data_IF_215847627689
#
_entry.id   IF_215847627689
#
_cell.length_a   1.000
_cell.length_b   1.000
_cell.length_c   1.000
_cell.angle_alpha   90.00
_cell.angle_beta   90.00
_cell.angle_gamma   90.00
#
_symmetry.space_group_name_H-M   'P 1'
#
loop_
_entity.id
_entity.type
_entity.pdbx_description
1 polymer ?
#
# COMPACT_ATOMS: atom_id res chain seq x y z
N UNK A 1 -20.08 12.99 11.08
CA UNK A 1 -18.82 12.47 10.70
C UNK A 1 -17.36 13.15 10.48
N UNK A 2 -16.97 14.33 11.13
CA UNK A 2 -15.62 14.95 11.45
C UNK A 2 -15.25 14.35 12.28
N UNK A 3 -15.66 13.39 13.55
CA UNK A 3 -14.51 12.99 14.29
C UNK A 3 -13.67 11.72 13.69
N UNK A 4 -14.25 10.67 12.82
CA UNK A 4 -13.95 9.64 11.88
C UNK A 4 -12.28 10.17 10.95
N UNK A 5 -12.26 11.24 10.45
CA UNK A 5 -11.13 11.89 9.67
C UNK A 5 -9.71 12.50 10.02
N UNK A 6 -10.19 13.21 11.19
CA UNK A 6 -9.13 14.08 12.01
C UNK A 6 -7.79 12.94 12.67
N UNK A 7 -8.30 11.95 13.82
CA UNK A 7 -7.60 11.26 14.25
C UNK A 7 -7.39 10.28 13.87
N UNK A 8 -8.23 9.46 12.83
CA UNK A 8 -7.79 7.89 12.51
C UNK A 8 -7.19 7.96 11.45
N UNK A 9 -6.83 8.85 10.62
CA UNK A 9 -6.37 9.31 9.38
C UNK A 9 -4.45 9.17 9.76
N UNK A 10 -4.21 10.36 10.97
CA UNK A 10 -2.95 10.44 11.23
C UNK A 10 -1.99 8.46 11.86
N UNK A 11 -3.25 7.86 12.85
CA UNK A 11 -2.76 6.51 12.47
C UNK A 11 -2.45 5.54 11.56
N UNK A 12 -3.71 5.70 10.63
CA UNK A 12 -3.42 4.76 9.63
C UNK A 12 -2.10 5.15 8.56
N UNK A 13 -2.10 6.44 8.33
CA UNK A 13 -0.65 7.30 7.85
C UNK A 13 0.44 6.52 8.56
N UNK A 14 0.39 6.80 9.65
CA UNK A 14 1.49 6.01 10.23
C UNK A 14 1.51 4.57 10.29
N UNK A 15 0.56 3.79 10.12
CA UNK A 15 0.81 2.31 10.16
C UNK A 15 1.25 2.20 8.30
N UNK A 16 0.89 2.58 7.76
CA UNK A 16 1.49 2.47 6.46
C UNK A 16 2.75 2.83 6.18
N UNK A 17 2.97 3.82 6.87
CA UNK A 17 4.57 4.43 6.89
C UNK A 17 5.64 3.59 7.48
N UNK A 18 5.16 2.83 8.90
CA UNK A 18 5.55 2.04 9.53
C UNK A 18 5.80 0.72 8.65
N UNK A 19 4.88 0.16 8.12
CA UNK A 19 4.56 -0.73 6.91
C UNK A 19 5.52 -0.69 6.07
N UNK A 20 5.90 0.03 5.04
CA UNK A 20 6.81 0.96 4.19
C UNK A 20 8.48 0.62 4.76
N UNK A 21 8.54 0.69 5.40
CA UNK A 21 9.77 0.79 6.38
C UNK A 21 9.89 -0.67 6.81
N UNK A 22 9.16 -1.26 6.81
CA UNK A 22 9.48 -2.63 7.43
C UNK A 22 10.06 -3.77 6.19
N UNK A 23 8.98 -3.61 5.14
CA UNK A 23 9.00 -3.64 3.89
C UNK A 23 10.15 -3.74 3.44
N UNK A 24 10.71 -2.65 3.16
CA UNK A 24 12.66 -1.79 3.18
C UNK A 24 13.12 -2.86 3.82
N UNK A 25 13.29 -2.84 4.79
CA UNK A 25 14.25 -3.39 5.99
C UNK A 25 14.23 -5.49 5.48
N UNK A 26 13.13 -5.93 5.32
CA UNK A 26 12.59 -7.21 5.26
C UNK A 26 13.26 -7.26 3.74
N UNK A 27 13.12 -6.92 2.85
CA UNK A 27 13.88 -6.53 1.21
C UNK A 27 15.36 -6.62 1.92
N UNK A 28 15.81 -5.71 2.31
CA UNK A 28 16.91 -5.66 2.29
C UNK A 28 17.67 -6.93 3.03
N UNK A 29 17.08 -7.39 3.90
CA UNK A 29 17.59 -8.29 4.74
C UNK A 29 17.86 -9.30 3.52
N UNK A 30 16.52 -9.95 3.04
CA UNK A 30 16.03 -11.08 2.16
C UNK A 30 17.92 -10.81 1.04
N UNK A 31 17.83 -9.23 0.50
CA UNK A 31 19.05 -9.35 -0.58
C UNK A 31 20.40 -9.52 -0.03
N UNK A 32 20.21 -9.81 1.24
CA UNK A 32 21.81 -9.85 2.39
C UNK A 32 22.01 -11.30 2.80
N UNK A 33 20.88 -12.00 3.05
CA UNK A 33 20.83 -13.27 3.10
C UNK A 33 20.82 -13.96 1.73
N UNK A 34 20.40 -13.51 0.30
CA UNK A 34 20.49 -14.18 -0.68
C UNK A 34 22.18 -13.54 -1.04
N UNK A 35 22.62 -12.91 -0.17
CA UNK A 35 24.25 -11.79 -1.23
C UNK A 35 23.93 -10.98 -2.39
N UNK A 36 22.61 -10.71 -3.19
CA UNK A 36 22.21 -10.38 -4.18
C UNK A 36 22.04 -8.80 -3.86
N UNK A 37 22.89 -8.25 -2.77
CA UNK A 37 22.70 -6.61 -2.05
C UNK A 37 23.16 -6.06 -3.37
N UNK A 38 22.27 -5.51 -4.35
CA UNK A 38 21.96 -4.45 -5.06
C UNK A 38 21.78 -3.66 -5.17
N UNK A 39 22.44 -2.20 -5.10
CA UNK A 39 22.35 -0.47 -4.48
C UNK A 39 20.86 -0.19 -6.15
N UNK A 40 21.13 -1.02 -7.02
CA UNK A 40 19.54 -0.42 -8.09
C UNK A 40 18.66 -1.22 -7.57
N UNK A 41 18.29 -2.12 -6.73
CA UNK A 41 17.01 -2.85 -6.46
C UNK A 41 16.78 -2.16 -5.47
N UNK A 42 17.69 -1.90 -4.17
CA UNK A 42 17.19 -0.97 -3.13
C UNK A 42 16.71 0.32 -4.08
N UNK A 43 17.40 1.38 -4.86
CA UNK A 43 16.95 2.32 -4.76
C UNK A 43 15.22 1.95 -6.27
N UNK A 44 15.22 1.04 -6.64
CA UNK A 44 13.92 0.79 -7.15
C UNK A 44 12.82 0.61 -6.43
N UNK A 45 12.87 -0.19 -4.96
CA UNK A 45 12.28 0.22 -3.97
C UNK A 45 11.99 1.44 -3.51
N UNK A 46 12.43 1.89 -3.43
CA UNK A 46 12.30 3.38 -3.12
C UNK A 46 11.27 4.35 -3.85
N UNK A 47 12.04 3.82 -5.00
CA UNK A 47 11.03 4.49 -6.08
C UNK A 47 9.46 4.60 -6.25
N UNK A 48 9.38 3.03 -6.04
CA UNK A 48 8.09 2.55 -6.10
C UNK A 48 7.41 2.73 -4.80
N UNK A 49 7.74 3.00 -4.06
CA UNK A 49 6.90 3.66 -2.35
C UNK A 49 6.54 5.09 -2.91
N UNK A 50 7.47 5.69 -3.16
CA UNK A 50 7.53 7.54 -3.32
C UNK A 50 6.37 7.80 -4.21
N UNK A 51 6.61 6.55 -5.46
CA UNK A 51 5.02 6.66 -6.24
C UNK A 51 3.83 6.14 -5.90
N UNK A 52 3.85 5.19 -4.75
CA UNK A 52 2.58 5.35 -4.07
C UNK A 52 2.35 5.76 -3.37
N UNK A 53 3.02 6.86 -2.62
CA UNK A 53 2.85 8.00 -1.78
C UNK A 53 2.22 9.01 -2.71
N UNK A 54 2.71 9.43 -3.84
CA UNK A 54 1.99 10.28 -4.80
C UNK A 54 0.29 9.67 -5.19
N UNK A 55 0.25 8.67 -5.68
CA UNK A 55 -0.94 7.70 -5.79
C UNK A 55 -1.93 7.99 -4.88
N UNK A 56 -1.46 8.06 -3.33
CA UNK A 56 -2.28 8.17 -2.21
C UNK A 56 -2.43 9.76 -2.33
N UNK A 57 -2.02 10.69 -2.56
CA UNK A 57 -1.64 12.25 -2.62
C UNK A 57 -2.87 12.07 -3.16
N UNK A 58 -2.85 11.75 -4.71
CA UNK A 58 -3.56 11.97 -5.67
C UNK A 58 -5.52 11.47 -5.38
N UNK A 59 -5.31 10.32 -4.69
CA UNK A 59 -6.72 9.25 -4.46
C UNK A 59 -7.40 9.85 -3.24
N UNK A 60 -6.76 10.90 -2.53
CA UNK A 60 -7.30 12.15 -1.18
C UNK A 60 -7.93 13.24 -2.14
N UNK A 61 -6.49 13.65 -3.02
CA UNK A 61 -7.27 15.12 -3.72
C UNK A 61 -8.11 15.29 -4.88
N UNK A 62 -8.25 14.15 -5.31
CA UNK A 62 -9.56 13.65 -6.14
C UNK A 62 -10.48 14.52 -5.38
N UNK A 63 -11.13 13.59 -4.94
CA UNK A 63 -12.18 13.37 -3.68
C UNK A 63 -12.99 14.68 -3.40
N UNK A 64 -11.70 15.46 -2.98
CA UNK A 64 -11.55 16.76 -1.97
C UNK A 64 -12.17 17.84 -2.69
N UNK A 65 -11.10 17.64 -4.42
CA UNK A 65 -11.98 18.65 -5.30
C UNK A 65 -13.30 18.40 -5.87
N UNK A 66 -13.87 17.41 -6.04
CA UNK A 66 -14.65 17.01 -6.23
C UNK A 66 -15.95 17.56 -5.05
N UNK A 67 -15.79 17.16 -4.00
CA UNK A 67 -16.55 17.70 -3.05
C UNK A 67 -16.60 19.31 -2.49
N UNK A 68 -15.85 20.09 -3.00
CA UNK A 68 -15.39 21.18 -3.02
C UNK A 68 -16.66 21.98 -4.48
N UNK A 69 -16.45 21.06 -5.62
CA UNK A 69 -17.18 21.87 -7.14
C UNK A 69 -18.56 21.26 -6.49
N UNK A 70 -18.60 20.03 -5.89
CA UNK A 70 -20.39 19.33 -5.65
C UNK A 70 -21.13 20.73 -4.55
N UNK A 71 -20.08 21.00 -3.81
CA UNK A 71 -21.12 22.02 -3.23
C UNK A 71 -21.35 23.65 -3.57
N UNK A 72 -20.17 23.75 -4.36
CA UNK A 72 -20.03 25.02 -4.63
C UNK A 72 -21.15 25.77 -6.17
N UNK A 73 -21.29 24.56 -6.96
CA UNK A 73 -21.56 24.65 -8.17
C UNK A 73 -23.55 23.78 -7.84
N UNK A 74 -23.32 22.86 -7.42
CA UNK A 74 -24.62 21.82 -7.56
C UNK A 74 -25.84 22.14 -6.39
N UNK A 75 -24.97 22.31 -5.11
CA UNK A 75 -25.44 22.28 -4.17
C UNK A 75 -26.03 20.82 -3.33
N UNK A 76 -24.82 19.74 -3.84
CA UNK A 76 -24.67 18.90 -3.27
C UNK A 76 -23.97 18.19 -2.38
N UNK A 77 -24.13 17.46 -0.84
CA UNK A 77 -22.91 16.72 -0.57
C UNK A 77 -22.48 15.50 -0.82
N UNK A 78 -21.03 15.50 -1.50
CA UNK A 78 -20.73 14.57 -2.25
C UNK A 78 -19.11 14.00 -1.27
N UNK A 79 -19.75 14.44 0.11
CA UNK A 79 -19.07 13.95 1.53
C UNK A 79 -18.46 12.29 1.52
N UNK A 80 -19.61 11.06 0.41
CA UNK A 80 -18.92 9.76 0.51
C UNK A 80 -17.96 9.64 -0.43
N UNK A 81 -17.08 10.35 -1.16
CA UNK A 81 -16.54 10.44 -2.23
C UNK A 81 -14.92 10.45 -1.65
N UNK A 82 -14.95 10.89 -0.11
CA UNK A 82 -13.68 10.39 0.57
C UNK A 82 -13.38 8.95 0.97
N UNK A 83 -14.36 8.43 0.68
CA UNK A 83 -14.26 6.46 0.81
C UNK A 83 -13.34 6.42 -0.04
N UNK A 84 -13.12 7.30 -1.42
CA UNK A 84 -12.42 6.78 -2.23
C UNK A 84 -10.53 6.45 -1.79
N UNK A 85 -10.07 7.56 -1.34
CA UNK A 85 -9.04 7.73 -0.93
C UNK A 85 -8.84 6.98 0.26
N UNK A 86 -9.52 6.83 1.35
CA UNK A 86 -9.40 5.40 2.37
C UNK A 86 -9.48 4.44 2.09
N UNK A 87 -10.09 3.72 0.85
CA UNK A 87 -10.13 2.34 -0.16
C UNK A 87 -8.94 2.01 -1.02
N UNK A 88 -8.04 3.54 -1.64
CA UNK A 88 -6.60 3.21 -1.83
C UNK A 88 -6.16 3.13 -0.96
N UNK A 89 -6.02 3.99 0.64
CA UNK A 89 -5.06 3.49 1.74
C UNK A 89 -5.36 2.54 1.85
N UNK A 90 -6.09 1.18 1.74
CA UNK A 90 -6.51 0.32 2.74
C UNK A 90 -5.78 -1.01 1.58
N UNK A 91 -6.30 -0.45 0.27
CA UNK A 91 -5.32 -1.67 -1.16
C UNK A 91 -3.56 -1.60 -0.56
N UNK A 92 -3.33 -0.11 -0.68
CA UNK A 92 -1.71 -0.03 -0.26
C UNK A 92 -1.02 -0.84 0.78
N UNK A 93 -1.80 -0.72 1.87
CA UNK A 93 -1.72 -1.13 3.04
C UNK A 93 -1.51 -2.91 2.82
N UNK A 94 -2.62 -3.12 2.74
CA UNK A 94 -2.64 -4.94 1.61
C UNK A 94 -1.25 -5.14 1.06
N UNK A 95 -1.33 -4.26 -0.57
CA UNK A 95 0.18 -4.63 -1.08
C UNK A 95 1.27 -4.90 -0.03
N UNK A 96 2.01 -3.44 0.83
CA UNK A 96 3.08 -3.73 1.76
C UNK A 96 2.93 -5.18 2.07
N UNK A 97 1.60 -5.23 3.19
CA UNK A 97 1.66 -6.52 4.04
C UNK A 97 2.21 -8.16 2.74
N UNK A 98 1.68 -8.14 1.54
CA UNK A 98 1.90 -8.50 0.31
C UNK A 98 3.35 -9.48 0.49
N UNK A 99 3.95 -7.90 0.29
CA UNK A 99 5.34 -7.78 0.12
C UNK A 99 6.32 -8.06 1.35
N UNK A 100 5.68 -7.55 2.27
CA UNK A 100 6.55 -8.06 3.45
C UNK A 100 6.82 -9.61 3.56
N UNK A 101 5.55 -10.26 3.32
CA UNK A 101 5.24 -11.78 3.58
C UNK A 101 6.15 -12.53 2.41
N UNK A 102 6.35 -12.03 1.41
CA UNK A 102 7.29 -12.80 0.18
C UNK A 102 8.70 -12.96 0.95
N UNK A 103 8.82 -11.03 0.76
CA UNK A 103 10.47 -11.24 1.62
C UNK A 103 10.73 -12.23 2.63
N UNK A 104 9.73 -12.54 3.85
CA UNK A 104 9.62 -13.53 4.88
C UNK A 104 9.81 -15.21 4.53
N UNK A 105 9.16 -15.36 3.77
CA UNK A 105 8.88 -16.72 3.04
C UNK A 105 10.51 -17.00 2.31
N UNK A 106 11.01 -16.27 1.29
CA UNK A 106 12.12 -15.97 0.88
C UNK A 106 13.14 -16.47 1.94
N UNK A 107 13.39 -15.54 2.73
CA UNK A 107 14.34 -15.98 4.10
C UNK A 107 14.14 -17.38 4.93
N UNK A 108 13.34 -17.90 4.71
CA UNK A 108 13.29 -19.60 5.13
C UNK A 108 12.35 -19.31 6.40
N UNK A 109 11.21 -18.16 6.32
CA UNK A 109 10.73 -17.93 8.03
C UNK A 109 9.65 -18.53 7.41
N UNK A 110 8.90 -19.22 8.72
CA UNK A 110 7.45 -20.52 8.67
C UNK A 110 6.36 -19.16 9.06
N UNK A 111 5.91 -18.82 8.01
CA UNK A 111 4.39 -17.82 8.07
C UNK A 111 3.25 -19.16 7.95
N UNK A 112 2.21 -18.59 8.48
CA UNK A 112 1.14 -19.82 8.81
C UNK A 112 0.67 -20.04 7.33
N UNK A 113 0.02 -21.07 7.35
CA UNK A 113 -0.19 -21.59 5.63
C UNK A 113 -1.33 -21.11 4.88
N UNK A 114 -1.96 -20.56 5.99
CA UNK A 114 -3.14 -19.44 5.38
C UNK A 114 -3.13 -18.44 4.44
N UNK A 115 -1.75 -17.34 4.99
CA UNK A 115 -1.29 -16.45 4.23
C UNK A 115 -0.39 -17.26 3.34
N UNK A 116 0.67 -18.23 2.88
CA UNK A 116 1.15 -18.61 2.29
C UNK A 116 0.32 -19.08 1.04
N UNK A 117 -0.99 -19.59 1.65
CA UNK A 117 -1.85 -20.32 -0.14
C UNK A 117 -2.38 -19.04 -0.33
N UNK A 118 -2.88 -17.89 0.39
CA UNK A 118 -3.37 -16.85 -0.44
C UNK A 118 -2.14 -16.12 -1.35
N UNK A 119 -1.07 -16.15 -0.79
CA UNK A 119 0.03 -15.43 -1.62
C UNK A 119 0.12 -16.00 -3.22
N UNK A 120 0.80 -17.87 -3.08
CA UNK A 120 0.25 -18.44 -3.77
C UNK A 120 -0.60 -18.68 -4.60
N UNK A 121 -2.18 -18.55 -4.56
CA UNK A 121 -3.14 -18.11 -5.49
C UNK A 121 -3.14 -16.85 -6.14
N UNK A 122 -2.85 -15.91 -5.07
CA UNK A 122 -2.59 -14.44 -6.12
C UNK A 122 -1.26 -14.40 -6.96
N UNK A 123 -0.25 -15.27 -6.80
CA UNK A 123 0.87 -15.28 -8.12
C UNK A 123 0.38 -15.72 -8.93
N UNK A 124 -0.41 -17.18 -8.93
CA UNK A 124 -0.69 -17.88 -10.13
C UNK A 124 -1.89 -17.05 -10.87
N UNK A 125 -2.79 -16.42 -10.41
CA UNK A 125 -3.82 -15.29 -10.71
C UNK A 125 -3.26 -13.80 -11.55
N UNK A 126 -1.99 -13.53 -11.46
CA UNK A 126 -1.19 -12.37 -12.04
C UNK A 126 -0.43 -13.52 -13.24
N UNK A 127 0.13 -14.53 -13.20
CA UNK A 127 1.10 -14.84 -14.01
C UNK A 127 -0.40 -15.54 -15.30
N UNK A 128 -1.45 -15.81 -15.04
CA UNK A 128 -2.51 -16.22 -15.59
C UNK A 128 -3.15 -14.86 -16.54
N UNK A 129 -2.47 -13.77 -15.91
CA UNK A 129 -3.44 -12.13 -16.70
C UNK A 129 -2.04 -12.10 -17.50
N UNK A 130 -1.21 -12.13 -17.02
CA UNK A 130 0.39 -11.83 -18.32
C UNK A 130 0.26 -12.50 -19.36
N UNK A 131 -0.65 -13.39 -19.62
CA UNK A 131 -0.49 -14.79 -20.88
C UNK A 131 -1.80 -14.62 -21.66
#
# INVERSE_FOLDING_TARGET
MKWFNECYGVYLFGIYLLLNVLDWLTGWYKARVKKEASSKAGLNGIIKKVGYWIILLIAFLIPYMFQRLGKDLLDMDLGYLSALGWFTLANLLINEIRSILENLIACGYQVPEILKRGLEITEKMLDEKEK
#
